data_IF_308057181412
#
_entry.id   IF_308057181412
#
_cell.length_a   1.000
_cell.length_b   1.000
_cell.length_c   1.000
_cell.angle_alpha   90.00
_cell.angle_beta   90.00
_cell.angle_gamma   90.00
#
_symmetry.space_group_name_H-M   'P 1'
#
loop_
_entity.id
_entity.type
_entity.pdbx_description
1 polymer ?
#
# COMPACT_ATOMS: atom_id res chain seq x y z
N UNK A 1 -82.09 -34.95 -46.75
CA UNK A 1 -81.65 -34.03 -45.90
C UNK A 1 -80.21 -33.96 -45.93
N UNK A 2 -79.31 -33.52 -47.01
CA UNK A 2 -78.13 -33.95 -47.46
C UNK A 2 -77.04 -33.72 -46.54
N UNK A 3 -75.75 -35.06 -46.54
CA UNK A 3 -74.38 -34.75 -45.90
C UNK A 3 -73.58 -33.49 -46.49
N UNK A 4 -74.06 -32.40 -47.43
CA UNK A 4 -73.48 -30.79 -47.43
C UNK A 4 -73.83 -30.12 -46.45
N UNK A 5 -74.96 -30.06 -45.42
CA UNK A 5 -75.03 -29.16 -44.60
C UNK A 5 -74.38 -30.08 -43.26
N UNK A 6 -74.31 -30.99 -43.34
CA UNK A 6 -73.32 -31.65 -41.88
C UNK A 6 -71.57 -31.04 -42.41
N UNK A 7 -71.27 -31.07 -43.61
CA UNK A 7 -70.22 -31.11 -44.35
C UNK A 7 -69.65 -29.44 -43.79
N UNK A 8 -70.52 -28.57 -44.43
CA UNK A 8 -70.82 -27.13 -43.81
C UNK A 8 -70.01 -26.29 -43.03
N UNK A 9 -71.21 -27.43 -41.45
CA UNK A 9 -70.96 -26.91 -40.57
C UNK A 9 -69.79 -27.26 -39.76
N UNK A 10 -69.11 -28.64 -40.38
CA UNK A 10 -67.77 -28.85 -39.51
C UNK A 10 -66.74 -27.90 -40.44
N UNK A 11 -67.26 -27.26 -41.40
CA UNK A 11 -66.27 -26.50 -41.99
C UNK A 11 -66.09 -24.99 -41.72
N UNK A 12 -66.90 -24.64 -41.21
CA UNK A 12 -67.27 -23.33 -40.15
C UNK A 12 -66.90 -23.65 -39.05
N UNK A 13 -67.14 -24.76 -38.73
CA UNK A 13 -66.19 -24.47 -37.18
C UNK A 13 -65.08 -24.96 -37.22
N UNK A 14 -64.22 -25.46 -38.06
CA UNK A 14 -62.78 -25.43 -38.10
C UNK A 14 -62.27 -24.17 -38.29
N UNK A 15 -63.02 -23.52 -39.05
CA UNK A 15 -62.71 -22.07 -39.64
C UNK A 15 -62.33 -21.21 -37.98
N UNK A 16 -63.68 -21.53 -37.46
CA UNK A 16 -63.56 -20.30 -36.44
C UNK A 16 -62.42 -20.95 -35.43
N UNK A 17 -61.92 -22.45 -35.11
CA UNK A 17 -61.17 -22.82 -34.35
C UNK A 17 -60.05 -22.68 -34.64
N UNK A 18 -59.40 -22.61 -35.81
CA UNK A 18 -57.98 -21.96 -36.46
C UNK A 18 -58.19 -20.81 -36.34
N UNK A 19 -59.13 -19.96 -36.23
CA UNK A 19 -58.82 -18.72 -35.77
C UNK A 19 -58.61 -18.05 -34.78
N UNK A 20 -59.49 -18.87 -33.86
CA UNK A 20 -59.02 -18.68 -32.15
C UNK A 20 -57.89 -19.17 -31.68
N UNK A 21 -57.20 -20.25 -32.60
CA UNK A 21 -55.56 -20.56 -32.05
C UNK A 21 -54.65 -19.93 -32.72
N UNK A 22 -54.83 -19.20 -34.21
CA UNK A 22 -54.27 -18.44 -34.37
C UNK A 22 -53.68 -17.05 -33.75
N UNK A 23 -55.33 -16.55 -33.28
CA UNK A 23 -55.39 -15.48 -32.23
C UNK A 23 -54.57 -15.57 -31.05
N UNK A 24 -54.44 -16.79 -30.54
CA UNK A 24 -53.74 -16.92 -29.15
C UNK A 24 -52.43 -17.10 -29.55
N UNK A 25 -51.97 -18.07 -30.38
CA UNK A 25 -50.47 -17.64 -30.85
C UNK A 25 -50.18 -16.61 -31.35
N UNK A 26 -51.10 -15.59 -31.98
CA UNK A 26 -50.04 -14.16 -31.93
C UNK A 26 -50.14 -13.63 -30.49
N UNK A 27 -51.10 -13.97 -29.92
CA UNK A 27 -50.98 -12.83 -28.81
C UNK A 27 -49.51 -13.95 -27.66
N UNK A 28 -49.37 -14.81 -27.71
CA UNK A 28 -48.24 -15.69 -27.33
C UNK A 28 -46.90 -14.84 -27.76
N UNK A 29 -46.96 -14.79 -29.08
CA UNK A 29 -45.30 -14.29 -29.69
C UNK A 29 -45.54 -12.69 -29.82
N UNK A 30 -46.67 -12.39 -29.05
CA UNK A 30 -46.51 -10.27 -29.13
C UNK A 30 -46.31 -10.63 -27.47
N UNK A 31 -46.45 -11.51 -26.82
CA UNK A 31 -45.76 -11.35 -25.16
C UNK A 31 -44.12 -12.34 -25.41
N UNK A 32 -44.24 -12.87 -26.19
CA UNK A 32 -42.51 -13.08 -25.93
C UNK A 32 -41.58 -12.41 -26.59
N UNK A 33 -42.14 -11.82 -27.36
CA UNK A 33 -41.48 -10.63 -28.11
C UNK A 33 -40.86 -9.16 -27.18
N UNK A 34 -42.11 -9.15 -26.31
CA UNK A 34 -41.68 -7.87 -25.36
C UNK A 34 -41.12 -8.64 -24.18
N UNK A 35 -41.11 -9.53 -23.60
CA UNK A 35 -40.18 -10.42 -22.74
C UNK A 35 -38.69 -10.88 -23.45
N UNK A 36 -38.50 -10.64 -24.90
CA UNK A 36 -37.11 -10.83 -25.36
C UNK A 36 -36.97 -9.40 -25.06
N UNK A 37 -37.53 -8.40 -25.92
CA UNK A 37 -37.13 -7.30 -25.73
C UNK A 37 -36.68 -6.52 -24.03
N UNK A 38 -37.25 -7.02 -22.93
CA UNK A 38 -37.01 -6.67 -22.25
C UNK A 38 -35.97 -7.13 -21.16
N UNK A 39 -35.53 -8.53 -21.54
CA UNK A 39 -34.18 -8.90 -21.60
C UNK A 39 -32.93 -8.95 -21.70
N UNK A 40 -33.46 -8.04 -23.20
CA UNK A 40 -32.28 -7.31 -24.07
C UNK A 40 -31.35 -6.49 -23.61
N UNK A 41 -32.85 -5.68 -23.02
CA UNK A 41 -32.84 -4.14 -22.51
C UNK A 41 -32.12 -4.61 -20.80
N UNK A 42 -32.38 -5.67 -20.31
CA UNK A 42 -32.21 -5.44 -18.66
C UNK A 42 -30.20 -5.83 -18.52
N UNK A 43 -30.22 -6.86 -19.96
CA UNK A 43 -29.02 -7.62 -19.83
C UNK A 43 -27.85 -6.45 -20.76
N UNK A 44 -28.19 -5.36 -21.35
CA UNK A 44 -27.24 -3.66 -21.62
C UNK A 44 -27.46 -3.13 -20.48
N UNK A 45 -28.41 -2.94 -19.24
CA UNK A 45 -27.94 -2.39 -18.23
C UNK A 45 -27.39 -2.77 -17.29
N UNK A 46 -27.57 -3.99 -17.17
CA UNK A 46 -26.19 -4.92 -16.52
C UNK A 46 -24.66 -5.02 -17.30
N UNK A 47 -24.41 -5.04 -18.25
CA UNK A 47 -23.41 -4.72 -19.09
C UNK A 47 -22.69 -3.51 -18.67
N UNK A 48 -23.80 -2.51 -19.11
CA UNK A 48 -23.37 -0.88 -18.39
C UNK A 48 -23.31 -0.45 -17.05
N UNK A 49 -23.57 -1.12 -16.37
CA UNK A 49 -23.89 -1.37 -14.65
C UNK A 49 -22.53 -1.99 -14.26
N UNK A 50 -21.92 -2.86 -15.10
CA UNK A 50 -20.56 -4.04 -14.99
C UNK A 50 -19.33 -3.14 -15.26
N UNK A 51 -19.60 -2.46 -16.60
CA UNK A 51 -18.67 -1.90 -16.93
C UNK A 51 -18.09 -0.35 -16.30
N UNK A 52 -19.14 0.45 -15.49
CA UNK A 52 -19.08 1.24 -14.56
C UNK A 52 -18.63 0.86 -13.37
N UNK A 53 -18.50 -0.54 -13.10
CA UNK A 53 -17.73 -0.85 -11.71
C UNK A 53 -16.60 -0.95 -12.40
N UNK A 54 -16.49 -1.62 -13.01
CA UNK A 54 -15.04 -1.71 -13.78
C UNK A 54 -13.93 -0.47 -13.54
N UNK A 55 -14.78 0.44 -14.42
CA UNK A 55 -13.97 2.14 -14.17
C UNK A 55 -14.14 2.67 -12.99
N UNK A 56 -14.91 1.96 -11.54
CA UNK A 56 -15.30 2.83 -10.93
C UNK A 56 -13.66 2.28 -9.81
N UNK A 57 -13.38 0.62 -10.32
CA UNK A 57 -12.33 -0.05 -9.26
C UNK A 57 -11.10 0.23 -10.12
N UNK A 58 -11.12 0.14 -11.29
CA UNK A 58 -9.84 1.20 -12.00
C UNK A 58 -9.04 2.35 -11.42
N UNK A 59 -10.47 3.28 -10.79
CA UNK A 59 -10.12 4.38 -10.33
C UNK A 59 -9.59 4.69 -9.00
N UNK A 60 -9.82 3.30 -8.32
CA UNK A 60 -9.53 3.58 -7.00
C UNK A 60 -8.25 2.70 -6.76
N UNK A 61 -8.04 1.84 -7.56
CA UNK A 61 -6.57 1.23 -7.55
C UNK A 61 -5.30 2.68 -8.05
N UNK A 62 -5.90 3.40 -8.95
CA UNK A 62 -5.20 4.58 -9.19
C UNK A 62 -4.92 5.52 -8.15
N UNK A 63 -6.06 5.49 -7.47
CA UNK A 63 -5.78 6.12 -6.31
C UNK A 63 -4.92 5.98 -5.26
N UNK A 64 -5.53 4.24 -4.85
CA UNK A 64 -4.43 3.91 -4.50
C UNK A 64 -2.56 3.86 -4.65
N UNK A 65 -2.14 3.76 -5.87
CA UNK A 65 -0.89 3.80 -5.45
C UNK A 65 -0.26 5.23 -6.00
N UNK A 66 -1.22 6.33 -6.81
CA UNK A 66 -0.82 8.15 -6.17
C UNK A 66 -0.74 8.09 -4.87
N UNK A 67 -2.19 7.42 -3.85
CA UNK A 67 -1.69 7.85 -2.41
C UNK A 67 -0.35 7.24 -1.91
N UNK A 68 -0.08 5.72 -2.14
CA UNK A 68 0.90 5.35 -1.63
C UNK A 68 2.81 5.52 -2.08
N UNK A 69 2.19 6.43 -3.82
CA UNK A 69 3.31 7.32 -4.06
C UNK A 69 3.87 8.57 -3.10
N UNK A 70 2.67 8.92 -2.48
CA UNK A 70 2.72 10.42 -1.81
C UNK A 70 3.23 10.19 -0.53
N UNK A 71 2.67 9.01 -0.03
CA UNK A 71 3.35 8.34 1.23
C UNK A 71 4.55 8.18 1.00
N UNK A 72 4.99 7.48 0.55
CA UNK A 72 6.63 6.71 0.13
C UNK A 72 7.33 8.39 0.17
N UNK A 73 6.95 9.18 -0.32
CA UNK A 73 7.71 10.57 -0.86
C UNK A 73 7.63 11.09 0.35
N UNK A 74 6.56 11.82 1.06
CA UNK A 74 6.34 12.06 2.56
C UNK A 74 7.55 11.18 3.69
N UNK A 75 7.27 9.65 3.30
CA UNK A 75 8.62 8.91 4.29
C UNK A 75 9.80 9.27 4.18
N UNK A 76 10.34 9.31 2.90
CA UNK A 76 11.56 9.74 2.70
C UNK A 76 12.06 11.51 3.07
N UNK A 77 11.26 11.97 3.06
CA UNK A 77 11.13 13.42 3.75
C UNK A 77 11.56 12.98 4.99
N UNK A 78 11.00 13.01 5.93
CA UNK A 78 11.03 12.19 7.29
C UNK A 78 12.20 11.63 7.61
N UNK A 79 13.07 10.47 6.68
CA UNK A 79 13.66 9.79 6.88
C UNK A 79 14.87 10.74 6.50
N UNK A 80 14.83 11.92 5.56
CA UNK A 80 15.84 12.85 5.58
C UNK A 80 16.54 13.48 6.87
N UNK A 81 15.53 14.46 6.70
CA UNK A 81 15.05 15.43 7.92
C UNK A 81 15.96 14.62 9.14
N UNK A 82 15.44 13.12 9.23
CA UNK A 82 15.81 12.76 10.77
C UNK A 82 17.39 12.49 10.62
N UNK A 83 17.32 11.82 9.53
CA UNK A 83 19.02 11.58 9.12
C UNK A 83 20.14 12.43 9.22
N UNK A 84 19.67 14.12 8.55
CA UNK A 84 20.31 14.92 8.92
C UNK A 84 20.95 15.66 10.03
N UNK A 85 19.42 15.47 10.97
CA UNK A 85 19.84 15.81 12.26
C UNK A 85 20.60 15.26 12.86
N UNK A 86 20.68 13.45 13.04
CA UNK A 86 21.97 12.76 13.62
C UNK A 86 22.94 12.90 13.04
N UNK A 87 22.84 13.31 12.10
CA UNK A 87 24.65 13.41 11.34
C UNK A 87 25.20 14.59 11.50
N UNK A 88 24.27 15.69 11.87
CA UNK A 88 24.78 16.38 12.40
C UNK A 88 25.29 16.64 14.25
N UNK A 89 24.55 15.83 14.73
CA UNK A 89 24.69 16.04 15.86
C UNK A 89 25.68 15.07 16.40
N UNK A 90 26.05 13.78 15.60
CA UNK A 90 27.11 13.07 15.70
C UNK A 90 28.56 13.74 15.20
N UNK A 91 28.07 14.47 13.89
CA UNK A 91 29.70 15.40 13.59
C UNK A 91 29.92 16.29 14.85
N UNK A 92 28.75 16.81 15.47
CA UNK A 92 29.28 17.87 16.49
C UNK A 92 30.10 17.20 17.38
N UNK A 93 29.55 15.76 17.66
CA UNK A 93 30.20 15.01 19.33
C UNK A 93 31.53 14.61 18.33
N UNK A 94 31.86 14.15 17.03
CA UNK A 94 33.08 13.98 16.54
C UNK A 94 33.97 15.17 16.63
N UNK A 95 33.50 16.49 16.36
CA UNK A 95 34.87 17.37 16.70
C UNK A 95 34.53 18.09 18.31
N UNK A 96 34.59 17.39 19.18
CA UNK A 96 34.03 17.70 20.54
C UNK A 96 33.65 18.82 21.29
N UNK A 97 32.61 19.29 20.26
CA UNK A 97 31.85 20.59 20.27
C UNK A 97 30.79 20.89 21.33
N UNK A 98 30.14 19.32 21.83
CA UNK A 98 29.84 18.71 22.70
C UNK A 98 29.77 17.69 23.70
N UNK A 99 29.47 18.11 24.49
CA UNK A 99 29.35 16.60 25.70
C UNK A 99 28.75 15.59 24.94
N UNK A 100 29.22 14.13 25.09
CA UNK A 100 28.17 13.05 24.97
C UNK A 100 27.22 13.22 25.34
N UNK A 101 27.34 13.47 26.93
CA UNK A 101 25.90 13.14 27.47
C UNK A 101 24.85 14.31 27.36
N UNK A 102 24.85 15.29 26.92
CA UNK A 102 23.80 15.67 26.71
C UNK A 102 22.77 15.26 25.71
N UNK A 103 23.68 14.49 24.67
CA UNK A 103 22.53 13.79 23.07
C UNK A 103 22.21 12.41 23.53
N UNK A 104 22.39 11.44 24.62
CA UNK A 104 22.80 10.35 24.68
C UNK A 104 21.20 10.17 25.85
N UNK A 105 20.63 11.06 26.65
CA UNK A 105 19.32 11.34 27.25
C UNK A 105 18.57 11.47 25.79
N UNK A 106 18.32 11.67 24.68
CA UNK A 106 17.27 11.67 23.46
C UNK A 106 16.65 10.25 23.41
N UNK A 107 15.56 9.75 23.76
CA UNK A 107 15.09 8.54 22.69
C UNK A 107 15.01 8.53 21.41
N UNK A 108 15.87 7.90 20.69
CA UNK A 108 16.24 7.89 18.85
C UNK A 108 15.30 6.54 18.72
N UNK A 109 14.17 7.29 18.23
CA UNK A 109 13.19 6.32 17.58
C UNK A 109 13.27 6.26 16.12
N UNK A 110 12.94 5.08 15.06
CA UNK A 110 12.77 5.12 13.57
C UNK A 110 11.32 6.04 13.60
N UNK A 111 11.15 7.03 13.07
CA UNK A 111 10.61 7.83 12.51
C UNK A 111 8.75 7.08 12.09
N UNK A 112 8.89 6.03 10.89
CA UNK A 112 8.40 5.58 10.45
C UNK A 112 7.64 4.08 11.30
N UNK A 113 6.52 4.15 11.42
CA UNK A 113 6.18 2.47 11.71
C UNK A 113 6.29 0.91 11.02
N UNK A 114 6.87 0.13 11.45
CA UNK A 114 7.04 -1.41 10.90
C UNK A 114 6.33 -1.33 9.67
N UNK A 115 5.02 -1.25 9.80
CA UNK A 115 3.83 -1.41 8.91
C UNK A 115 4.12 -0.82 7.96
N UNK A 116 4.37 0.62 7.72
CA UNK A 116 4.99 1.67 6.68
C UNK A 116 5.51 0.96 5.98
N UNK A 117 6.72 0.68 6.60
CA UNK A 117 8.17 0.61 5.86
C UNK A 117 8.30 -0.49 5.08
N UNK A 118 7.42 -1.58 5.60
CA UNK A 118 6.66 -2.94 4.41
C UNK A 118 5.93 -2.76 3.18
N UNK A 119 5.27 -1.55 3.39
CA UNK A 119 4.03 -1.12 2.45
C UNK A 119 4.80 -0.17 1.27
N UNK A 120 5.55 0.40 1.87
CA UNK A 120 5.87 2.02 1.27
C UNK A 120 7.59 1.66 0.65
N UNK A 121 8.56 0.87 1.49
CA UNK A 121 9.61 0.99 0.60
C UNK A 121 10.12 -0.46 -0.03
N UNK A 122 10.81 -0.83 -0.74
CA UNK A 122 11.82 -1.58 -1.71
C UNK A 122 12.32 -2.79 -0.23
N UNK A 123 12.89 -4.38 -0.62
CA UNK A 123 13.36 -4.11 0.22
C UNK A 123 15.05 -4.15 0.32
N UNK A 124 15.57 -3.10 -0.54
CA UNK A 124 16.65 -2.47 -0.49
C UNK A 124 16.58 -1.18 0.13
N UNK A 125 15.62 -0.62 0.21
CA UNK A 125 15.58 0.37 0.64
C UNK A 125 15.46 0.52 2.30
N UNK A 126 14.57 -0.86 2.81
CA UNK A 126 14.01 -1.41 4.02
C UNK A 126 15.95 -1.33 4.58
N UNK A 127 16.32 -2.48 3.48
CA UNK A 127 17.94 -2.83 4.07
C UNK A 127 18.60 -1.59 4.56
N UNK A 128 18.98 -0.45 3.71
CA UNK A 128 19.56 0.60 3.96
C UNK A 128 18.65 1.45 4.93
N UNK A 129 17.60 1.22 5.09
CA UNK A 129 17.45 2.41 6.81
C UNK A 129 17.23 1.17 8.14
N UNK A 130 16.87 0.20 7.94
CA UNK A 130 17.49 -1.03 9.00
C UNK A 130 18.71 -0.52 9.55
N UNK A 131 19.81 -0.61 8.64
CA UNK A 131 21.22 -0.75 8.58
C UNK A 131 21.90 0.11 9.60
N UNK A 132 21.08 1.55 9.08
CA UNK A 132 21.55 2.77 9.72
C UNK A 132 20.94 2.84 11.19
N UNK A 133 19.80 2.43 11.45
CA UNK A 133 19.22 2.72 12.63
C UNK A 133 19.80 1.57 13.32
N UNK A 134 20.19 0.55 13.45
CA UNK A 134 20.40 -0.62 13.70
C UNK A 134 21.97 -0.55 14.69
N UNK A 135 22.93 0.24 13.43
CA UNK A 135 24.52 1.09 13.94
C UNK A 135 24.00 1.86 14.67
N UNK A 136 23.46 2.47 14.83
CA UNK A 136 22.93 3.78 15.86
C UNK A 136 22.79 3.43 17.01
N UNK A 137 21.98 2.39 17.19
CA UNK A 137 21.53 1.38 18.80
C UNK A 137 22.65 0.86 18.76
N UNK A 138 23.51 0.22 17.89
CA UNK A 138 24.79 -0.55 18.61
C UNK A 138 25.66 0.56 19.17
N UNK A 139 26.18 1.49 18.58
CA UNK A 139 26.73 2.56 19.02
C UNK A 139 26.36 3.24 20.26
N UNK A 140 24.88 3.78 20.41
CA UNK A 140 24.54 4.19 21.59
C UNK A 140 24.81 3.17 22.42
N UNK A 141 24.22 1.71 22.46
CA UNK A 141 24.66 1.19 23.28
C UNK A 141 25.86 1.03 23.91
N UNK A 142 27.07 0.69 22.77
CA UNK A 142 28.15 0.25 23.41
C UNK A 142 28.79 1.79 24.23
N UNK A 143 28.63 3.02 23.92
CA UNK A 143 28.47 3.92 24.67
C UNK A 143 28.08 4.51 26.24
N UNK A 144 26.83 3.80 26.00
CA UNK A 144 26.10 4.03 27.33
C UNK A 144 26.62 2.73 28.21
N UNK A 145 26.73 1.85 28.07
CA UNK A 145 27.80 0.71 29.31
C UNK A 145 28.98 0.58 28.91
N UNK A 146 29.16 1.47 28.79
CA UNK A 146 31.03 1.73 28.64
C UNK A 146 31.15 2.83 30.01
N UNK A 147 30.45 4.35 29.80
CA UNK A 147 30.32 5.14 30.74
C UNK A 147 29.22 4.64 32.11
N UNK A 148 28.59 3.64 31.70
CA UNK A 148 27.48 3.48 32.92
C UNK A 148 28.55 2.90 34.01
N UNK A 149 29.80 1.95 33.13
CA UNK A 149 30.54 1.30 33.97
C UNK A 149 31.45 2.18 34.06
N UNK A 150 31.94 3.05 33.87
CA UNK A 150 33.67 3.46 34.09
C UNK A 150 33.59 4.18 35.57
N UNK A 151 32.18 4.77 35.62
CA UNK A 151 31.94 5.65 37.12
C UNK A 151 32.81 5.05 38.39
N UNK A 152 32.94 3.73 38.40
CA UNK A 152 33.31 2.64 39.07
C UNK A 152 34.79 2.00 39.31
N UNK A 153 35.24 2.80 38.53
CA UNK A 153 36.91 2.43 38.56
C UNK A 153 38.02 3.01 37.80
N UNK A 154 38.72 4.09 38.33
CA UNK A 154 39.85 4.78 37.88
C UNK A 154 41.05 3.95 37.07
N UNK A 155 40.78 3.46 36.27
CA UNK A 155 41.85 2.44 35.42
C UNK A 155 41.95 2.28 34.00
N UNK A 156 42.44 3.18 32.98
CA UNK A 156 43.39 2.84 32.49
C UNK A 156 43.32 3.96 31.37
N UNK A 157 43.96 4.81 31.25
CA UNK A 157 44.62 5.95 30.57
C UNK A 157 44.93 5.30 29.22
N UNK A 158 45.62 4.13 28.97
CA UNK A 158 46.13 3.57 27.83
C UNK A 158 45.37 2.68 27.28
N UNK A 159 44.62 2.52 27.76
CA UNK A 159 43.34 1.87 26.62
C UNK A 159 42.19 2.96 26.31
N UNK A 160 42.10 3.76 26.52
CA UNK A 160 41.10 4.67 26.27
C UNK A 160 41.75 5.06 24.84
N UNK A 161 42.90 5.46 24.62
CA UNK A 161 43.39 5.70 22.85
C UNK A 161 42.83 4.72 21.82
N UNK A 162 43.22 3.37 22.22
CA UNK A 162 42.54 2.14 21.12
C UNK A 162 41.42 2.88 21.30
N UNK A 163 40.50 2.78 22.51
CA UNK A 163 38.51 2.95 22.35
C UNK A 163 38.76 3.96 21.88
N UNK A 164 39.29 5.45 21.67
CA UNK A 164 39.10 6.41 21.01
C UNK A 164 39.36 6.12 19.43
N UNK A 165 40.22 5.53 18.48
CA UNK A 165 39.95 5.25 18.01
C UNK A 165 39.22 4.44 17.19
N UNK A 166 38.74 3.31 18.01
CA UNK A 166 37.01 2.70 17.67
C UNK A 166 35.74 3.32 17.62
N UNK A 167 36.15 4.36 18.55
CA UNK A 167 34.87 5.02 18.74
C UNK A 167 34.71 6.13 17.40
N UNK A 168 35.64 6.67 17.22
CA UNK A 168 35.77 7.14 16.09
C UNK A 168 35.30 6.72 14.77
N UNK A 169 35.89 5.57 15.08
CA UNK A 169 35.18 4.77 13.71
C UNK A 169 33.85 4.06 13.47
N UNK A 170 33.72 3.66 14.50
CA UNK A 170 32.80 3.68 14.72
C UNK A 170 31.42 4.58 14.80
N UNK A 171 31.41 5.84 14.86
CA UNK A 171 30.99 6.68 14.92
C UNK A 171 31.12 7.41 13.91
N UNK A 172 32.04 7.29 12.53
CA UNK A 172 32.10 7.52 11.23
C UNK A 172 31.41 6.31 10.36
N UNK A 173 31.38 5.31 10.50
CA UNK A 173 30.48 3.67 9.77
C UNK A 173 28.80 4.64 10.41
N UNK A 174 28.57 4.66 11.38
CA UNK A 174 26.87 5.46 11.41
C UNK A 174 26.93 6.82 10.46
N UNK A 175 27.38 7.64 10.58
CA UNK A 175 27.61 8.76 9.82
C UNK A 175 27.48 8.25 8.28
N UNK A 176 28.39 7.26 7.75
CA UNK A 176 27.63 6.94 6.47
C UNK A 176 26.72 6.10 6.30
N UNK A 177 26.02 5.50 7.36
CA UNK A 177 25.03 4.63 6.85
C UNK A 177 23.78 5.43 7.10
N UNK A 178 23.73 6.66 7.76
CA UNK A 178 22.95 8.00 7.66
C UNK A 178 22.77 8.81 5.86
N UNK A 179 24.07 8.93 5.53
CA UNK A 179 24.20 9.40 4.72
C UNK A 179 23.45 8.49 3.15
N UNK A 180 23.93 6.86 3.17
CA UNK A 180 22.91 6.21 2.76
C UNK A 180 21.23 6.87 2.52
N UNK A 181 20.86 7.00 3.60
CA UNK A 181 19.33 7.04 3.85
C UNK A 181 19.07 8.52 3.38
N UNK A 182 19.91 9.49 3.26
CA UNK A 182 19.31 10.66 3.42
C UNK A 182 19.64 10.44 1.40
N UNK A 183 20.25 9.82 0.83
CA UNK A 183 20.54 9.41 -0.77
C UNK A 183 19.19 8.47 -1.35
N UNK A 184 18.21 8.05 -0.35
CA UNK A 184 17.02 7.52 -0.89
C UNK A 184 16.14 7.89 -2.04
N UNK A 185 15.61 7.32 -3.13
CA UNK A 185 14.72 8.41 -4.10
C UNK A 185 13.33 7.79 -3.94
#
# INVERSE_FOLDING_TARGET
MSLEIVSACIAGASVIVSALFSGLLYKATLESTKAAIKSADSSKNSADTALESLRISARIEDQKTQFNRALREQYIHELREYAFEITGELGAILNQKYSTSTYFNREIRMPIPTHHMAECFSNEDREIINSAWRNLNIYLFDYWERYTYSDTKHRKMKENMRDSDTQISDLRDVIIKFSAVMALH
#
